data_IF_609868352390
#
_entry.id   IF_609868352390
#
_cell.length_a   1.000
_cell.length_b   1.000
_cell.length_c   1.000
_cell.angle_alpha   90.00
_cell.angle_beta   90.00
_cell.angle_gamma   90.00
#
_symmetry.space_group_name_H-M   'P 1'
#
loop_
_entity.id
_entity.type
_entity.pdbx_description
1 polymer ?
#
# COMPACT_ATOMS: atom_id res chain seq x y z
N UNK A 1 4.70 10.25 8.15
CA UNK A 1 4.37 9.56 9.20
C UNK A 1 5.72 10.01 10.33
N UNK A 2 6.77 9.28 9.98
CA UNK A 2 7.89 9.28 10.88
C UNK A 2 7.74 11.10 11.56
N UNK A 3 8.34 11.78 10.66
CA UNK A 3 8.34 13.23 11.49
C UNK A 3 7.15 13.66 12.37
N UNK A 4 6.28 12.98 12.15
CA UNK A 4 4.72 13.49 13.21
C UNK A 4 4.98 12.29 14.67
N UNK A 5 5.06 11.70 14.15
CA UNK A 5 5.88 10.48 15.31
C UNK A 5 6.64 11.20 15.98
N UNK A 6 7.88 11.55 15.72
CA UNK A 6 8.96 12.18 16.35
C UNK A 6 9.13 13.72 16.52
N UNK A 7 7.82 14.55 16.08
CA UNK A 7 7.72 16.01 16.48
C UNK A 7 6.43 15.78 18.02
N UNK A 8 5.43 14.87 17.58
CA UNK A 8 4.70 14.78 18.79
C UNK A 8 5.06 14.07 20.16
N UNK A 9 6.17 13.14 20.00
CA UNK A 9 6.95 12.67 21.09
C UNK A 9 5.98 11.00 21.16
N UNK A 10 5.69 10.19 20.46
CA UNK A 10 4.69 9.52 20.35
C UNK A 10 5.40 7.87 19.77
N UNK A 11 5.26 7.05 19.96
CA UNK A 11 5.37 5.67 19.08
C UNK A 11 4.62 5.43 18.44
N UNK A 12 5.30 4.13 17.54
CA UNK A 12 4.10 3.94 16.44
C UNK A 12 4.11 2.34 16.71
N UNK A 13 2.08 2.17 16.40
CA UNK A 13 1.90 1.13 16.32
C UNK A 13 2.02 -0.05 15.13
N UNK A 14 2.57 -0.79 14.82
CA UNK A 14 2.32 -1.22 13.35
C UNK A 14 1.34 -2.10 13.27
N UNK A 15 0.27 -1.94 12.39
CA UNK A 15 -0.54 -3.05 11.86
C UNK A 15 -0.53 -3.44 10.55
N UNK A 16 -0.37 -4.59 10.61
CA UNK A 16 0.14 -5.35 9.24
C UNK A 16 -1.13 -6.23 9.29
N UNK A 17 -1.30 -6.60 7.79
CA UNK A 17 -2.49 -7.91 7.17
C UNK A 17 -1.60 -8.71 6.01
N UNK A 18 -2.05 -9.94 5.81
CA UNK A 18 -2.18 -10.92 5.05
C UNK A 18 -3.34 -11.08 4.09
N UNK A 19 -3.33 -11.79 3.38
CA UNK A 19 -4.56 -11.81 2.65
C UNK A 19 -5.66 -10.78 2.03
N UNK A 20 -5.23 -9.30 2.49
CA UNK A 20 -5.73 -8.41 2.25
C UNK A 20 -5.94 -8.07 -0.16
N UNK A 21 -4.54 -8.04 -0.01
CA UNK A 21 -4.80 -7.71 -1.76
C UNK A 21 -5.31 -9.74 -2.34
N UNK A 22 -5.21 -10.34 -1.65
CA UNK A 22 -6.31 -11.65 -2.19
C UNK A 22 -7.24 -11.59 -2.50
N UNK A 23 -8.00 -10.58 -2.30
CA UNK A 23 -9.42 -10.36 -2.91
C UNK A 23 -9.76 -9.58 -4.28
N UNK A 24 -8.64 -9.30 -4.80
CA UNK A 24 -8.41 -8.86 -6.33
C UNK A 24 -7.77 -9.01 -7.05
N UNK A 25 -7.78 -9.64 -8.35
CA UNK A 25 -7.51 -10.19 -9.33
C UNK A 25 -7.04 -9.24 -10.18
N UNK A 26 -5.54 -8.62 -10.65
CA UNK A 26 -5.43 -7.74 -11.77
C UNK A 26 -4.21 -8.54 -12.54
N UNK A 27 -4.77 -8.78 -13.91
CA UNK A 27 -4.46 -9.19 -14.82
C UNK A 27 -3.30 -8.69 -15.40
N UNK A 28 -3.34 -7.44 -15.57
CA UNK A 28 -2.28 -6.38 -16.24
C UNK A 28 -2.61 -5.15 -16.35
N UNK A 29 -1.76 -4.33 -16.54
CA UNK A 29 -1.57 -2.79 -16.65
C UNK A 29 -1.84 -2.24 -17.71
N UNK A 30 -2.76 -1.20 -18.68
CA UNK A 30 -2.55 -1.08 -19.71
C UNK A 30 -2.41 0.24 -19.87
N UNK A 31 -2.39 1.02 -18.76
CA UNK A 31 -1.62 2.74 -18.96
C UNK A 31 -1.41 2.95 -20.00
N UNK A 32 -0.26 2.66 -20.39
CA UNK A 32 0.70 3.17 -21.67
C UNK A 32 -0.13 3.21 -22.81
N UNK A 33 -0.66 1.98 -23.16
CA UNK A 33 -1.37 1.69 -24.37
C UNK A 33 -2.76 2.94 -24.32
N UNK A 34 -3.28 3.35 -23.08
CA UNK A 34 -4.57 4.06 -22.87
C UNK A 34 -3.40 5.36 -23.67
N UNK A 35 -2.65 5.94 -23.25
CA UNK A 35 -2.03 7.21 -23.23
C UNK A 35 -1.75 7.18 -24.68
N UNK A 36 -1.10 5.96 -25.55
CA UNK A 36 -0.62 5.71 -26.88
C UNK A 36 -1.73 6.26 -27.49
N UNK A 37 -3.32 5.60 -27.13
CA UNK A 37 -4.46 5.73 -27.69
C UNK A 37 -4.86 7.55 -27.61
N UNK A 38 -5.16 7.67 -26.51
CA UNK A 38 -5.25 9.05 -25.80
C UNK A 38 -4.44 10.09 -27.49
N UNK A 39 -3.60 9.62 -27.23
CA UNK A 39 -2.55 10.64 -28.31
C UNK A 39 -2.58 10.21 -29.96
N UNK A 40 -3.47 9.33 -30.19
CA UNK A 40 -3.73 9.06 -31.18
C UNK A 40 -5.45 10.04 -32.44
N UNK A 41 -5.96 10.30 -30.73
CA UNK A 41 -7.15 10.88 -30.83
C UNK A 41 -8.52 10.82 -30.29
N UNK A 42 -8.16 9.03 -29.96
CA UNK A 42 -9.56 8.52 -29.33
C UNK A 42 -10.10 9.31 -27.81
N UNK A 43 -11.34 9.64 -28.06
CA UNK A 43 -11.73 10.56 -27.32
C UNK A 43 -12.09 9.34 -25.34
N UNK A 44 -11.07 9.06 -24.33
CA UNK A 44 -11.57 9.27 -23.37
C UNK A 44 -12.05 9.82 -22.26
N UNK A 45 -12.70 9.41 -22.00
CA UNK A 45 -13.86 10.48 -20.80
C UNK A 45 -13.08 10.05 -19.61
N UNK A 46 -11.86 9.08 -19.21
CA UNK A 46 -11.66 9.24 -18.10
C UNK A 46 -10.73 9.64 -17.95
N UNK A 47 -10.33 10.53 -17.16
CA UNK A 47 -8.56 10.87 -17.18
C UNK A 47 -7.96 10.38 -16.31
N UNK A 48 -6.59 9.40 -17.00
CA UNK A 48 -5.96 8.66 -16.23
C UNK A 48 -5.00 9.61 -16.07
N UNK A 49 -5.12 9.97 -15.30
CA UNK A 49 -4.20 10.75 -14.21
C UNK A 49 -3.90 9.89 -13.23
N UNK A 50 -3.97 8.68 -12.71
CA UNK A 50 -3.84 8.15 -11.68
C UNK A 50 -2.40 6.96 -11.82
N UNK A 51 -1.80 7.26 -13.15
CA UNK A 51 -0.46 6.55 -13.13
C UNK A 51 -0.73 4.97 -12.98
N UNK A 52 -2.00 4.63 -13.67
CA UNK A 52 -2.10 2.98 -13.69
C UNK A 52 -3.78 3.18 -14.39
N UNK A 53 -3.76 1.76 -15.35
CA UNK A 53 -5.29 1.62 -16.12
C UNK A 53 -5.35 0.19 -16.22
N UNK A 54 -5.57 -0.37 -14.73
CA UNK A 54 -5.84 -2.09 -14.71
C UNK A 54 -6.84 -2.55 -15.08
N UNK A 55 -6.76 -3.92 -15.73
CA UNK A 55 -7.76 -5.09 -16.46
C UNK A 55 -7.56 -5.97 -15.17
N UNK A 56 -8.89 -5.55 -14.99
CA UNK A 56 -9.37 -6.78 -13.37
C UNK A 56 -10.24 -7.98 -13.61
N UNK A 57 -9.92 -8.98 -12.92
CA UNK A 57 -10.90 -10.22 -13.03
C UNK A 57 -11.76 -10.45 -11.82
N UNK A 58 -13.25 -10.04 -11.66
CA UNK A 58 -13.89 -10.33 -10.55
C UNK A 58 -15.14 -9.48 -10.68
N UNK A 59 -16.12 -9.88 -9.68
CA UNK A 59 -17.63 -9.34 -9.62
C UNK A 59 -17.77 -8.03 -9.50
N UNK A 60 -19.17 -7.07 -10.28
CA UNK A 60 -20.02 -8.39 -11.73
C UNK A 60 -19.94 -8.71 -12.35
N UNK A 61 -18.64 -7.82 -13.06
CA UNK A 61 -18.47 -7.55 -14.52
C UNK A 61 -17.68 -9.22 -15.11
N UNK A 62 -16.75 -9.69 -14.44
CA UNK A 62 -16.03 -10.78 -14.92
C UNK A 62 -14.68 -10.05 -15.22
N UNK A 63 -14.85 -8.90 -15.94
CA UNK A 63 -13.67 -8.39 -16.62
C UNK A 63 -14.12 -6.91 -16.74
N UNK A 64 -13.52 -6.61 -15.73
CA UNK A 64 -13.27 -4.65 -15.63
C UNK A 64 -12.25 -3.90 -16.26
N UNK A 65 -12.33 -2.77 -16.78
CA UNK A 65 -11.22 -1.99 -17.38
C UNK A 65 -10.85 -0.57 -16.95
N UNK A 66 -9.90 -0.60 -16.22
CA UNK A 66 -10.31 0.79 -15.59
C UNK A 66 -10.27 0.53 -14.51
N UNK A 67 -10.85 1.70 -13.38
CA UNK A 67 -11.38 1.74 -12.47
C UNK A 67 -12.65 1.14 -12.00
N UNK A 68 -12.49 -0.06 -12.38
CA UNK A 68 -13.87 -0.52 -12.11
C UNK A 68 -14.34 -0.71 -10.88
N UNK A 69 -15.55 -0.50 -10.00
CA UNK A 69 -15.87 -1.62 -8.54
C UNK A 69 -15.99 -2.68 -9.11
N UNK A 70 -15.17 -3.36 -8.43
CA UNK A 70 -14.87 -4.71 -8.31
C UNK A 70 -15.48 -5.36 -6.58
N UNK A 71 -16.63 -6.32 -6.44
CA UNK A 71 -17.07 -6.92 -5.30
C UNK A 71 -15.98 -7.81 -4.55
N UNK A 72 -14.67 -7.79 -3.53
CA UNK A 72 -13.81 -8.62 -2.73
C UNK A 72 -14.29 -9.89 -2.48
N UNK A 73 -13.91 -10.76 -2.92
CA UNK A 73 -14.25 -12.00 -2.81
C UNK A 73 -13.99 -12.67 -1.32
N UNK A 74 -14.87 -13.16 -1.10
CA UNK A 74 -14.63 -13.85 0.45
C UNK A 74 -13.41 -14.38 0.80
N UNK A 75 -12.39 -13.95 1.10
CA UNK A 75 -11.03 -14.05 1.68
C UNK A 75 -10.81 -14.13 3.02
N UNK A 76 -10.05 -15.10 3.75
CA UNK A 76 -9.49 -14.62 4.92
C UNK A 76 -8.53 -13.99 5.35
N UNK A 77 -8.72 -12.53 6.12
CA UNK A 77 -7.46 -11.59 6.19
C UNK A 77 -7.38 -12.60 7.63
N UNK A 78 -5.91 -12.17 7.65
CA UNK A 78 -5.08 -12.04 8.96
C UNK A 78 -4.46 -10.75 9.28
N UNK A 79 -5.01 -10.54 10.31
CA UNK A 79 -4.30 -9.11 10.71
C UNK A 79 -3.73 -8.79 12.58
N UNK A 80 -2.43 -8.32 12.90
CA UNK A 80 -1.94 -8.20 13.68
C UNK A 80 -1.58 -6.75 13.77
N UNK A 81 -1.65 -6.53 15.35
CA UNK A 81 -1.32 -5.42 15.75
C UNK A 81 0.37 -5.57 16.29
N UNK A 82 0.93 -4.97 16.15
CA UNK A 82 2.62 -5.13 16.65
C UNK A 82 3.00 -4.58 17.93
N UNK A 83 4.27 -4.68 18.32
CA UNK A 83 4.57 -4.08 19.63
C UNK A 83 4.62 -2.81 19.28
N UNK A 84 4.50 -1.24 19.70
CA UNK A 84 5.14 0.02 20.25
C UNK A 84 6.64 0.36 19.37
N UNK A 85 6.70 0.73 18.38
CA UNK A 85 8.35 0.82 18.44
C UNK A 85 8.70 2.15 18.95
N UNK A 86 9.19 2.03 19.50
CA UNK A 86 10.01 3.33 20.61
C UNK A 86 10.98 4.02 19.86
N UNK A 87 11.49 5.17 19.59
CA UNK A 87 12.51 5.54 18.88
C UNK A 87 13.48 6.33 19.67
N UNK A 88 15.18 6.36 19.47
CA UNK A 88 15.76 6.67 20.29
C UNK A 88 15.67 8.46 20.68
N UNK A 89 15.45 8.93 19.88
CA UNK A 89 15.50 10.38 19.75
C UNK A 89 14.12 10.60 19.52
N UNK A 90 13.58 12.29 20.12
CA UNK A 90 12.37 12.88 19.34
C UNK A 90 12.63 14.23 19.87
N UNK A 91 11.43 14.88 19.54
CA UNK A 91 11.11 15.99 18.82
C UNK A 91 11.75 16.64 17.47
N UNK A 92 11.69 18.20 17.91
CA UNK A 92 11.84 18.77 16.47
C UNK A 92 13.12 18.95 15.52
N UNK A 93 13.89 18.48 16.43
CA UNK A 93 15.45 18.93 16.07
C UNK A 93 15.68 16.99 15.70
N UNK A 94 15.00 16.30 15.63
CA UNK A 94 15.39 14.58 15.46
C UNK A 94 14.67 14.36 13.90
N UNK A 95 13.30 15.08 14.33
CA UNK A 95 12.51 15.25 12.45
C UNK A 95 12.90 16.17 11.91
N UNK A 96 13.98 16.97 12.40
CA UNK A 96 14.59 18.20 10.78
C UNK A 96 15.57 17.57 10.22
N UNK A 97 15.97 16.06 11.05
CA UNK A 97 17.32 15.19 10.43
C UNK A 97 16.96 14.24 9.90
N UNK A 98 17.42 14.55 8.37
CA UNK A 98 16.87 13.63 7.28
C UNK A 98 17.33 12.30 7.67
N UNK A 99 18.64 12.27 7.65
CA UNK A 99 19.48 10.71 7.56
C UNK A 99 18.46 10.18 8.86
N UNK A 100 18.34 10.60 10.36
CA UNK A 100 18.03 9.51 11.11
C UNK A 100 16.58 9.22 11.03
N UNK A 101 15.86 10.46 10.14
CA UNK A 101 14.13 10.24 10.02
C UNK A 101 14.34 9.06 8.62
N UNK A 102 15.24 8.87 7.97
CA UNK A 102 15.51 7.92 7.16
C UNK A 102 15.74 6.57 7.78
N UNK A 103 16.27 6.68 8.70
CA UNK A 103 16.76 5.29 9.72
C UNK A 103 15.69 5.00 10.34
N UNK A 104 14.87 5.48 11.24
CA UNK A 104 13.17 5.51 11.55
C UNK A 104 12.00 4.84 10.70
N UNK A 105 12.50 5.31 9.93
CA UNK A 105 11.31 4.58 8.43
C UNK A 105 12.00 3.76 7.83
N UNK A 106 13.12 3.32 7.96
CA UNK A 106 14.10 2.07 7.57
C UNK A 106 13.54 1.14 8.50
N UNK A 107 14.09 1.82 10.14
CA UNK A 107 13.46 0.26 11.19
C UNK A 107 11.95 0.04 11.28
N UNK A 108 11.29 1.18 10.69
CA UNK A 108 9.42 0.64 11.12
C UNK A 108 9.27 -0.13 9.70
N UNK A 109 10.11 -0.22 8.72
CA UNK A 109 9.62 -1.07 7.23
C UNK A 109 10.32 -1.81 7.33
N UNK A 110 11.15 -2.55 8.06
CA UNK A 110 11.93 -3.41 8.20
C UNK A 110 11.36 -4.56 9.81
N UNK A 111 10.93 -3.85 10.57
CA UNK A 111 10.18 -4.73 11.97
C UNK A 111 8.64 -4.99 11.45
N UNK A 112 8.18 -4.25 10.58
CA UNK A 112 6.56 -4.51 10.30
C UNK A 112 6.90 -5.82 8.76
N UNK A 113 8.00 -5.89 8.17
CA UNK A 113 8.26 -6.73 7.38
C UNK A 113 8.22 -8.19 7.71
N UNK A 114 9.20 -7.96 8.83
CA UNK A 114 9.46 -9.55 9.58
C UNK A 114 8.11 -9.41 10.59
N UNK A 115 7.59 -8.88 11.44
CA UNK A 115 6.10 -9.35 11.44
C UNK A 115 5.50 -9.57 10.52
N UNK A 116 5.03 -9.35 9.55
CA UNK A 116 4.33 -9.74 8.19
C UNK A 116 5.00 -11.23 7.61
N UNK A 117 6.16 -11.46 7.96
CA UNK A 117 6.78 -13.04 7.12
C UNK A 117 6.79 -13.74 7.92
N UNK A 118 6.38 -12.97 9.37
CA UNK A 118 6.61 -14.44 10.78
C UNK A 118 4.74 -14.58 10.75
N UNK A 119 3.41 -13.98 10.21
CA UNK A 119 2.32 -13.94 10.37
C UNK A 119 2.22 -15.10 9.22
N UNK A 120 2.99 -14.43 7.90
CA UNK A 120 2.70 -15.56 6.78
C UNK A 120 2.59 -17.02 7.50
N UNK A 121 4.12 -17.28 8.09
CA UNK A 121 4.29 -18.90 8.36
C UNK A 121 3.54 -19.64 9.52
N UNK A 122 2.57 -18.49 10.23
CA UNK A 122 1.81 -19.21 11.49
C UNK A 122 0.66 -19.62 10.86
N UNK A 123 0.50 -19.05 9.48
CA UNK A 123 -1.22 -18.91 8.89
C UNK A 123 -1.22 -19.88 7.86
N UNK A 124 -0.12 -20.28 7.43
CA UNK A 124 0.09 -21.70 5.98
C UNK A 124 0.39 -22.78 6.77
#
# INVERSE_FOLDING_TARGET
FIKLALREEVPIVPIIAHGAHDTLIVLTDIYEQVQQLKAWGLPFSLEPDIGVFPILLGLPWGIGIGPTMNIPIPVQIHTRVCAPIIFERYGRAAASDRQYVDACYELVRSQMQWALDSLIQEVQ
#
